data_IF_521288270114
#
_entry.id   IF_521288270114
#
_cell.length_a   1.000
_cell.length_b   1.000
_cell.length_c   1.000
_cell.angle_alpha   90.00
_cell.angle_beta   90.00
_cell.angle_gamma   90.00
#
_symmetry.space_group_name_H-M   'P 1'
#
loop_
_entity.id
_entity.type
_entity.pdbx_description
1 polymer ?
#
# COMPACT_ATOMS: atom_id res chain seq x y z
N UNK A 1 13.62 -26.73 23.43
CA UNK A 1 14.09 -25.72 24.74
C UNK A 1 13.43 -24.56 24.52
N UNK A 2 12.62 -24.11 25.53
CA UNK A 2 12.63 -22.69 25.70
C UNK A 2 13.80 -22.05 26.49
N UNK A 3 14.34 -21.32 25.22
CA UNK A 3 15.26 -20.68 26.17
C UNK A 3 14.87 -18.95 26.98
N UNK A 4 15.71 -19.74 28.41
CA UNK A 4 15.47 -18.39 29.45
C UNK A 4 15.17 -17.10 28.93
N UNK A 5 14.15 -16.20 29.53
CA UNK A 5 14.24 -14.95 28.82
C UNK A 5 15.60 -14.29 30.01
N UNK A 6 16.53 -13.57 29.37
CA UNK A 6 17.40 -13.04 30.17
C UNK A 6 17.16 -11.51 31.01
N UNK A 7 16.86 -11.60 31.51
CA UNK A 7 16.36 -10.47 32.70
C UNK A 7 17.09 -9.60 33.25
N UNK A 8 18.11 -8.02 32.66
CA UNK A 8 18.67 -7.56 33.27
C UNK A 8 18.09 -6.87 34.13
N UNK A 9 17.86 -6.08 35.06
CA UNK A 9 17.80 -4.82 35.54
C UNK A 9 18.33 -3.89 35.41
N UNK A 10 18.17 -2.64 34.47
CA UNK A 10 19.33 -1.57 34.68
C UNK A 10 18.59 -0.05 35.13
N UNK A 11 20.19 0.31 35.66
CA UNK A 11 18.84 1.73 36.65
C UNK A 11 20.55 2.56 35.83
N UNK A 12 19.91 4.19 35.73
CA UNK A 12 20.98 4.97 34.77
C UNK A 12 20.37 6.47 35.39
N UNK A 13 21.45 6.97 35.81
CA UNK A 13 21.17 8.41 35.67
C UNK A 13 21.16 9.50 34.86
N UNK A 14 20.90 10.53 34.43
CA UNK A 14 20.83 11.06 33.28
C UNK A 14 19.39 11.43 32.56
N UNK A 15 18.20 10.47 33.16
CA UNK A 15 17.26 10.67 32.47
C UNK A 15 16.52 12.19 32.89
N UNK A 16 15.70 12.49 32.47
CA UNK A 16 14.91 13.83 31.75
C UNK A 16 14.90 14.57 33.55
N UNK A 17 15.23 15.84 33.96
CA UNK A 17 16.03 16.39 34.73
C UNK A 17 14.10 16.67 35.69
N UNK A 18 14.07 16.20 36.77
CA UNK A 18 13.08 16.72 37.69
C UNK A 18 12.25 18.24 37.57
N UNK A 19 11.08 17.87 36.91
CA UNK A 19 10.04 19.38 36.64
C UNK A 19 10.32 20.81 37.76
N UNK A 20 11.29 21.55 36.92
CA UNK A 20 11.18 23.14 38.03
C UNK A 20 9.75 23.77 38.19
N UNK A 21 9.45 23.89 38.90
CA UNK A 21 7.85 24.64 39.01
C UNK A 21 8.25 26.57 38.98
N UNK A 22 8.01 26.74 37.75
CA UNK A 22 7.87 28.14 37.77
C UNK A 22 7.16 29.11 38.46
N UNK A 23 5.88 28.68 38.96
CA UNK A 23 5.00 28.83 39.99
C UNK A 23 3.98 27.81 40.62
N UNK A 24 4.50 27.43 41.86
CA UNK A 24 3.63 26.46 42.71
C UNK A 24 2.33 27.10 42.89
N UNK A 25 1.95 28.07 42.45
CA UNK A 25 0.25 28.62 42.41
C UNK A 25 0.22 28.39 44.22
N UNK A 26 -1.54 29.29 43.74
CA UNK A 26 -2.44 29.17 45.07
C UNK A 26 -3.37 29.03 45.07
N UNK A 27 -4.46 27.76 45.36
CA UNK A 27 -5.33 27.71 45.15
C UNK A 27 -5.75 26.70 44.08
N UNK A 28 -6.85 27.10 43.37
CA UNK A 28 -7.39 26.54 42.20
C UNK A 28 -7.17 26.64 40.73
N UNK A 29 -6.38 27.66 40.59
CA UNK A 29 -5.64 28.34 39.45
C UNK A 29 -4.08 27.56 39.09
N UNK A 30 -4.15 27.43 37.77
CA UNK A 30 -3.39 26.60 36.77
C UNK A 30 -1.88 26.75 37.54
N UNK A 31 -1.14 25.66 37.27
CA UNK A 31 0.30 24.97 37.80
C UNK A 31 0.95 25.03 36.35
N UNK A 32 2.33 25.27 36.02
CA UNK A 32 3.15 25.43 35.04
C UNK A 32 4.18 24.75 35.83
N UNK A 33 4.48 23.75 35.18
CA UNK A 33 6.27 23.45 34.66
C UNK A 33 6.57 23.22 33.59
N UNK A 34 8.12 23.48 33.62
CA UNK A 34 8.76 23.42 32.29
C UNK A 34 9.93 22.18 32.78
N UNK A 35 9.48 21.57 31.65
CA UNK A 35 10.81 20.43 31.78
C UNK A 35 11.58 20.52 30.17
N UNK A 36 13.12 21.10 30.91
CA UNK A 36 14.23 21.22 29.80
C UNK A 36 15.18 20.18 30.13
N UNK A 37 15.75 19.63 28.98
CA UNK A 37 16.90 19.03 28.66
C UNK A 37 15.86 17.83 27.72
N UNK A 38 16.82 17.03 27.14
CA UNK A 38 16.70 15.78 26.09
C UNK A 38 16.69 14.21 26.87
N UNK A 39 17.42 14.16 28.13
CA UNK A 39 17.45 13.64 29.09
C UNK A 39 17.92 11.78 28.46
N UNK A 40 18.61 10.66 28.88
CA UNK A 40 18.64 9.35 28.97
C UNK A 40 17.01 8.96 28.78
N UNK A 41 17.24 8.31 27.43
CA UNK A 41 16.09 7.01 27.53
C UNK A 41 16.68 5.53 27.36
N UNK A 42 16.83 4.90 28.23
CA UNK A 42 17.00 3.15 27.98
C UNK A 42 16.01 2.54 26.83
N UNK A 43 16.16 2.97 25.87
CA UNK A 43 15.19 2.38 24.50
C UNK A 43 16.36 1.64 23.36
N UNK A 44 16.38 0.50 23.32
CA UNK A 44 17.62 -0.19 22.47
C UNK A 44 16.48 -0.09 21.00
N UNK A 45 17.13 0.43 20.09
CA UNK A 45 16.94 -0.16 18.69
C UNK A 45 16.80 -1.23 18.64
N UNK A 46 16.38 -1.29 18.31
CA UNK A 46 15.65 -3.12 17.21
C UNK A 46 14.87 -2.65 15.91
N UNK A 47 14.60 -3.98 15.52
CA UNK A 47 14.48 -3.63 14.03
C UNK A 47 15.14 -3.56 12.58
N UNK A 48 15.11 -2.62 11.37
CA UNK A 48 15.46 -2.42 10.29
C UNK A 48 16.07 -0.83 10.20
N UNK A 49 15.75 -0.21 11.64
CA UNK A 49 16.08 1.33 11.48
C UNK A 49 17.09 1.62 12.59
N UNK A 50 18.50 2.37 12.14
CA UNK A 50 19.23 2.94 13.29
C UNK A 50 19.22 4.08 13.02
N UNK A 51 19.40 4.97 14.40
CA UNK A 51 19.82 6.36 14.72
C UNK A 51 21.42 6.53 14.72
N UNK A 52 22.01 7.08 14.72
CA UNK A 52 23.18 7.83 13.90
C UNK A 52 23.46 9.05 14.33
N UNK A 53 24.48 9.43 15.14
CA UNK A 53 24.77 11.23 15.24
C UNK A 53 26.19 10.89 15.25
N UNK A 54 26.49 12.57 15.15
CA UNK A 54 28.58 12.68 15.30
C UNK A 54 29.16 12.14 13.79
N UNK A 55 28.70 11.91 12.20
CA UNK A 55 29.28 11.47 11.89
C UNK A 55 29.78 12.16 10.76
N UNK A 56 31.55 12.19 10.74
CA UNK A 56 31.56 12.71 9.45
C UNK A 56 31.73 12.84 7.97
N UNK A 57 30.91 12.29 7.40
CA UNK A 57 30.16 11.95 5.96
C UNK A 57 28.77 11.37 6.27
N UNK A 58 28.04 11.74 5.21
CA UNK A 58 26.56 11.10 4.61
C UNK A 58 26.81 9.83 3.97
N UNK A 59 27.00 8.67 4.20
CA UNK A 59 27.27 7.46 3.51
C UNK A 59 26.55 7.27 2.56
N UNK A 60 26.87 6.61 0.86
CA UNK A 60 25.94 6.37 -0.10
C UNK A 60 25.14 4.77 0.56
N UNK A 61 23.77 4.76 -0.17
CA UNK A 61 23.29 3.69 0.26
C UNK A 61 23.97 2.04 -0.32
N UNK A 62 24.28 0.75 0.33
CA UNK A 62 25.03 -0.17 -0.05
C UNK A 62 26.11 -0.08 0.95
N UNK A 63 26.84 0.94 1.53
CA UNK A 63 27.74 0.96 2.45
C UNK A 63 27.50 -0.25 3.57
N UNK A 64 28.65 -0.68 4.03
CA UNK A 64 28.49 -1.73 5.36
C UNK A 64 28.83 -1.05 6.45
N UNK A 65 28.21 -1.53 7.29
CA UNK A 65 28.30 -1.14 8.56
C UNK A 65 28.80 -1.83 9.62
N UNK A 66 29.78 -1.62 10.51
CA UNK A 66 30.21 -2.66 11.33
C UNK A 66 29.66 -2.03 12.69
N UNK A 67 29.23 -2.50 14.03
CA UNK A 67 29.06 -1.84 14.99
C UNK A 67 29.84 -3.03 16.24
N UNK A 68 30.37 -1.66 16.91
CA UNK A 68 31.42 -2.56 17.65
C UNK A 68 30.71 -3.35 18.57
N UNK A 69 31.33 -4.48 19.14
CA UNK A 69 30.93 -5.24 20.51
C UNK A 69 29.66 -6.66 19.21
N UNK A 70 29.63 -6.46 17.73
CA UNK A 70 28.68 -6.88 17.07
C UNK A 70 29.64 -7.55 15.57
N UNK A 71 30.98 -8.24 16.26
CA UNK A 71 31.61 -8.76 15.02
C UNK A 71 31.45 -10.24 14.29
N UNK A 72 30.67 -10.67 14.46
CA UNK A 72 30.17 -11.70 13.74
C UNK A 72 29.16 -11.49 13.00
N UNK A 73 28.44 -10.36 13.19
CA UNK A 73 27.35 -9.67 12.11
C UNK A 73 27.56 -8.13 11.15
N UNK A 74 27.40 -8.72 10.16
CA UNK A 74 27.78 -7.50 8.83
C UNK A 74 26.08 -6.86 8.18
N UNK A 75 26.06 -5.96 8.97
CA UNK A 75 25.24 -4.80 8.27
C UNK A 75 25.33 -4.24 7.15
N UNK A 76 24.06 -4.07 6.01
CA UNK A 76 24.13 -3.00 5.41
C UNK A 76 23.15 -1.87 5.71
N UNK A 77 23.81 -0.86 4.75
CA UNK A 77 23.02 0.18 5.02
C UNK A 77 22.24 0.69 3.11
N UNK A 78 20.56 -0.15 3.51
CA UNK A 78 20.35 0.20 2.13
C UNK A 78 19.62 1.66 1.74
N UNK A 79 19.63 2.38 3.21
CA UNK A 79 18.80 3.69 3.09
C UNK A 79 19.24 4.67 3.88
N UNK A 80 19.00 5.81 3.52
CA UNK A 80 19.74 7.20 4.82
C UNK A 80 18.39 7.92 4.61
N UNK A 81 17.66 8.20 5.61
CA UNK A 81 16.56 9.00 6.34
C UNK A 81 16.88 9.98 7.08
N UNK A 82 15.80 11.08 7.33
CA UNK A 82 16.35 12.11 8.28
C UNK A 82 17.70 13.24 8.58
N UNK A 83 18.42 12.76 7.38
CA UNK A 83 19.83 13.39 7.74
C UNK A 83 19.56 14.79 8.05
N UNK A 84 20.20 14.97 9.24
CA UNK A 84 20.19 16.73 9.61
C UNK A 84 21.80 16.95 10.38
N UNK A 85 21.89 18.64 10.35
CA UNK A 85 23.30 18.72 10.51
C UNK A 85 24.03 18.93 9.69
N UNK A 86 25.58 19.43 9.99
CA UNK A 86 26.64 19.54 8.88
C UNK A 86 28.05 18.86 9.29
N UNK A 87 28.53 18.60 8.77
CA UNK A 87 29.92 17.45 8.69
C UNK A 87 31.03 18.16 10.02
N UNK A 88 31.07 17.80 10.64
CA UNK A 88 31.34 16.31 11.30
C UNK A 88 30.31 16.32 12.53
N UNK A 89 28.78 16.64 12.39
CA UNK A 89 27.59 16.41 13.52
C UNK A 89 26.73 16.52 12.59
N UNK A 90 27.12 14.89 11.98
CA UNK A 90 25.77 14.85 11.36
C UNK A 90 25.57 13.68 11.90
N UNK A 91 23.66 14.05 12.10
CA UNK A 91 22.68 13.36 12.17
C UNK A 91 21.75 12.22 11.06
N UNK A 92 21.73 11.13 11.38
CA UNK A 92 20.16 10.57 10.09
C UNK A 92 19.94 9.05 10.87
N UNK A 93 19.25 8.92 10.39
CA UNK A 93 18.52 7.59 10.17
C UNK A 93 18.89 6.34 9.24
N UNK A 94 19.43 5.49 9.80
CA UNK A 94 19.98 4.41 8.73
C UNK A 94 18.78 2.98 8.47
N UNK A 95 18.40 2.60 7.12
CA UNK A 95 17.77 1.56 7.19
C UNK A 95 18.70 0.45 6.72
N UNK A 96 18.64 -0.62 7.77
CA UNK A 96 19.80 -1.55 8.01
C UNK A 96 18.96 -3.21 7.40
N UNK A 97 19.95 -4.28 7.12
CA UNK A 97 19.47 -5.43 6.83
C UNK A 97 21.06 -5.95 6.78
N UNK A 98 21.10 -7.08 7.85
CA UNK A 98 20.19 -7.44 8.18
C UNK A 98 19.13 -6.47 9.32
N UNK A 99 17.83 -7.01 10.08
CA UNK A 99 17.23 -6.34 11.14
C UNK A 99 18.57 -6.46 12.46
N UNK A 100 18.46 -5.43 13.50
CA UNK A 100 18.64 -5.28 14.78
C UNK A 100 17.33 -6.42 15.31
N UNK A 101 18.40 -7.47 15.99
CA UNK A 101 17.65 -7.78 16.96
C UNK A 101 17.93 -7.61 18.45
N UNK A 102 16.96 -8.00 19.04
CA UNK A 102 17.01 -7.65 21.06
C UNK A 102 18.18 -8.39 21.33
N UNK A 103 18.84 -9.08 20.99
CA UNK A 103 20.39 -9.54 21.47
C UNK A 103 21.47 -9.15 21.17
N UNK A 104 21.08 -8.61 19.51
CA UNK A 104 22.01 -7.62 18.71
C UNK A 104 21.79 -5.77 18.74
N UNK A 105 21.45 -5.75 19.70
CA UNK A 105 21.30 -4.14 19.82
C UNK A 105 22.15 -3.67 21.04
N UNK A 106 22.70 -2.57 19.99
CA UNK A 106 24.42 -1.75 20.88
C UNK A 106 23.61 -0.68 21.85
N UNK A 107 24.68 -0.67 23.03
CA UNK A 107 24.36 0.12 23.89
C UNK A 107 24.31 1.78 23.45
N UNK A 108 24.14 2.82 23.92
CA UNK A 108 23.87 3.94 23.48
C UNK A 108 25.40 4.47 23.30
N UNK A 109 26.14 5.14 23.08
CA UNK A 109 27.06 5.79 21.87
C UNK A 109 28.25 5.26 21.66
N UNK A 110 27.56 3.18 21.44
CA UNK A 110 28.36 2.38 20.75
C UNK A 110 28.85 3.04 19.40
N UNK A 111 30.28 3.31 19.21
CA UNK A 111 30.95 3.30 18.06
C UNK A 111 30.89 2.51 16.96
N UNK A 112 30.65 3.15 15.70
CA UNK A 112 30.35 2.56 14.38
C UNK A 112 31.54 2.88 13.33
N UNK A 113 31.64 1.68 12.47
CA UNK A 113 32.65 1.51 11.17
C UNK A 113 31.68 1.44 10.23
N UNK A 114 31.98 2.64 9.62
CA UNK A 114 31.29 2.68 7.82
C UNK A 114 32.06 2.41 6.80
N UNK A 115 32.22 1.61 5.73
CA UNK A 115 32.97 1.11 4.91
C UNK A 115 32.22 1.17 3.59
N UNK A 116 31.95 2.31 2.83
CA UNK A 116 31.90 2.74 1.68
C UNK A 116 32.43 1.58 0.16
N UNK A 117 33.66 1.59 0.24
CA UNK A 117 34.25 0.61 -0.45
C UNK A 117 33.92 -0.67 -0.24
N UNK A 118 33.41 -1.48 -0.76
CA UNK A 118 33.26 -3.20 -1.07
C UNK A 118 34.19 -3.90 -1.46
N UNK A 119 35.32 -5.01 -1.54
CA UNK A 119 35.94 -5.95 -2.04
C UNK A 119 34.37 -6.55 -3.39
N UNK A 120 34.96 -6.37 -4.41
CA UNK A 120 33.76 -6.61 -5.87
C UNK A 120 34.58 -7.82 -6.35
N UNK A 121 33.72 -9.00 -6.71
CA UNK A 121 34.18 -10.08 -7.45
C UNK A 121 33.26 -10.13 -8.92
N UNK A 122 33.26 -10.17 -10.05
CA UNK A 122 32.31 -10.57 -11.32
C UNK A 122 32.16 -10.97 -11.98
N UNK A 123 31.74 -12.01 -11.98
CA UNK A 123 31.92 -13.29 -12.75
C UNK A 123 30.90 -12.80 -14.10
N UNK A 124 31.30 -13.67 -14.96
CA UNK A 124 30.04 -13.32 -16.62
C UNK A 124 29.64 -14.34 -16.92
N UNK A 125 28.77 -15.23 -17.37
CA UNK A 125 29.31 -16.00 -18.27
C UNK A 125 29.48 -17.51 -18.02
N UNK A 126 29.34 -17.47 -16.52
CA UNK A 126 29.66 -19.03 -15.55
C UNK A 126 28.41 -20.04 -15.30
N UNK A 127 29.24 -20.88 -15.75
CA UNK A 127 27.90 -22.19 -15.59
C UNK A 127 28.00 -23.07 -14.23
N UNK A 128 26.99 -22.70 -13.73
CA UNK A 128 26.81 -23.19 -12.25
C UNK A 128 26.10 -24.63 -12.09
N UNK A 129 26.75 -25.32 -12.36
CA UNK A 129 26.64 -26.95 -12.29
C UNK A 129 26.64 -28.12 -11.51
N UNK A 130 25.52 -28.31 -10.89
CA UNK A 130 25.02 -29.55 -10.08
C UNK A 130 25.66 -28.67 -8.30
N UNK A 131 25.24 -27.21 -7.93
CA UNK A 131 26.45 -27.06 -7.17
C UNK A 131 25.51 -27.69 -5.68
N UNK A 132 26.67 -27.95 -4.64
CA UNK A 132 25.83 -28.81 -3.59
C UNK A 132 25.80 -30.31 -3.85
N UNK A 133 26.67 -31.23 -5.00
CA UNK A 133 26.76 -32.77 -4.95
C UNK A 133 28.07 -32.65 -4.18
N UNK A 134 28.67 -32.05 -3.55
CA UNK A 134 30.24 -32.28 -2.93
C UNK A 134 31.53 -32.12 -3.95
N UNK A 135 32.47 -32.75 -3.70
CA UNK A 135 33.50 -33.32 -4.39
C UNK A 135 33.06 -34.10 -5.91
N UNK A 136 34.59 -34.26 -6.30
CA UNK A 136 34.26 -35.58 -7.73
C UNK A 136 33.71 -36.80 -7.23
N UNK A 137 33.67 -37.51 -6.36
CA UNK A 137 33.44 -38.72 -5.86
C UNK A 137 32.12 -38.36 -5.35
N UNK A 138 31.46 -38.00 -4.92
CA UNK A 138 30.41 -37.69 -4.81
C UNK A 138 29.23 -36.79 -5.58
N UNK A 139 29.88 -36.11 -6.58
CA UNK A 139 28.69 -35.52 -7.78
C UNK A 139 29.04 -36.64 -8.85
N UNK A 140 30.09 -37.36 -8.98
CA UNK A 140 30.04 -38.41 -9.58
C UNK A 140 29.72 -37.96 -11.07
N UNK A 141 30.27 -37.18 -11.72
CA UNK A 141 29.90 -36.96 -13.07
C UNK A 141 30.21 -37.18 -13.94
N UNK A 142 29.60 -38.07 -15.12
CA UNK A 142 28.28 -37.83 -15.29
C UNK A 142 27.20 -38.72 -15.52
N UNK A 143 27.63 -39.43 -14.07
CA UNK A 143 26.67 -40.64 -13.76
C UNK A 143 25.56 -40.49 -12.67
N UNK A 144 25.30 -39.24 -12.26
CA UNK A 144 24.82 -38.40 -11.48
C UNK A 144 23.10 -38.50 -12.49
N UNK A 145 23.22 -37.73 -13.60
CA UNK A 145 22.59 -38.07 -15.03
C UNK A 145 21.67 -39.52 -15.10
N UNK A 146 22.16 -40.29 -14.88
CA UNK A 146 21.69 -41.77 -14.89
C UNK A 146 21.48 -42.61 -13.71
N UNK A 147 21.99 -42.01 -12.10
CA UNK A 147 21.64 -42.98 -11.16
C UNK A 147 21.04 -41.96 -10.38
N UNK A 148 21.24 -40.65 -11.09
CA UNK A 148 20.63 -39.50 -9.32
C UNK A 148 22.04 -39.10 -8.51
N UNK A 149 21.33 -38.03 -7.53
CA UNK A 149 22.40 -38.30 -6.54
C UNK A 149 22.58 -38.85 -5.46
N UNK A 150 23.67 -38.92 -4.85
CA UNK A 150 24.11 -39.28 -3.25
C UNK A 150 23.16 -38.88 -2.41
N UNK A 151 22.40 -39.55 -1.58
CA UNK A 151 21.63 -38.93 -0.56
C UNK A 151 22.61 -38.18 0.47
N UNK A 152 22.25 -37.11 0.64
CA UNK A 152 22.32 -35.77 1.29
C UNK A 152 23.54 -34.57 0.54
N UNK A 153 23.90 -35.22 -0.41
CA UNK A 153 24.71 -34.37 -1.74
C UNK A 153 24.23 -33.74 -2.63
N UNK A 154 22.00 -33.74 -2.37
CA UNK A 154 21.52 -32.75 -3.15
C UNK A 154 21.84 -31.58 -3.62
N UNK A 155 21.49 -30.86 -5.32
CA UNK A 155 21.47 -29.85 -5.47
C UNK A 155 20.89 -28.47 -4.57
N UNK A 156 22.25 -27.69 -4.33
CA UNK A 156 21.50 -26.61 -3.15
C UNK A 156 22.25 -25.23 -3.99
N UNK A 157 21.21 -24.25 -4.74
CA UNK A 157 21.55 -23.57 -5.67
C UNK A 157 21.54 -22.54 -4.38
N UNK A 158 21.15 -22.15 -3.80
CA UNK A 158 21.34 -21.13 -2.33
C UNK A 158 23.00 -21.09 -2.43
N UNK A 159 24.39 -22.30 -2.96
CA UNK A 159 25.52 -22.10 -2.38
C UNK A 159 26.04 -21.53 -3.35
N UNK A 160 25.38 -21.09 -5.13
CA UNK A 160 25.97 -20.84 -6.11
C UNK A 160 27.26 -19.68 -5.55
N UNK A 161 26.67 -18.42 -4.90
CA UNK A 161 27.60 -17.54 -4.50
C UNK A 161 27.29 -18.16 -2.65
N UNK A 162 28.88 -17.30 -2.36
CA UNK A 162 28.69 -16.97 -0.52
C UNK A 162 29.83 -15.77 -0.61
N UNK A 163 29.02 -14.56 -0.24
CA UNK A 163 29.52 -13.51 0.35
C UNK A 163 30.23 -13.35 1.73
N UNK A 164 31.60 -12.83 2.14
CA UNK A 164 31.81 -13.03 3.71
C UNK A 164 32.48 -11.66 3.42
N UNK A 165 32.73 -11.16 4.98
CA UNK A 165 32.93 -10.00 4.94
C UNK A 165 32.44 -8.47 4.29
N UNK A 166 30.94 -8.63 4.31
CA UNK A 166 30.35 -7.53 3.11
C UNK A 166 30.85 -7.30 1.86
N UNK A 167 31.98 -8.49 1.06
CA UNK A 167 32.20 -8.34 -0.06
C UNK A 167 30.95 -8.44 -1.39
N UNK A 168 30.76 -8.14 -2.29
CA UNK A 168 29.66 -8.38 -2.85
C UNK A 168 30.09 -9.33 -4.51
N UNK A 169 29.14 -10.57 -5.09
CA UNK A 169 29.45 -11.21 -5.89
C UNK A 169 28.13 -10.71 -6.99
N UNK A 170 28.95 -10.35 -7.91
CA UNK A 170 27.80 -10.21 -8.88
C UNK A 170 28.02 -11.32 -10.07
N UNK A 171 27.01 -11.91 -10.47
CA UNK A 171 27.21 -12.93 -11.03
C UNK A 171 26.33 -13.06 -12.11
N UNK A 172 26.23 -13.40 -13.62
CA UNK A 172 25.50 -13.85 -14.68
C UNK A 172 25.84 -15.25 -14.78
N UNK A 173 24.87 -16.30 -14.41
CA UNK A 173 24.89 -17.49 -14.75
C UNK A 173 23.96 -18.52 -15.78
N UNK A 174 24.73 -19.66 -16.04
CA UNK A 174 23.43 -20.50 -16.11
C UNK A 174 23.54 -21.71 -15.51
N UNK A 175 21.96 -22.03 -14.80
CA UNK A 175 22.07 -23.52 -14.29
C UNK A 175 22.10 -24.70 -15.07
N UNK A 176 22.36 -26.08 -15.04
CA UNK A 176 22.21 -27.45 -15.15
C UNK A 176 20.78 -27.35 -16.34
N UNK A 177 20.03 -26.90 -15.77
CA UNK A 177 18.50 -26.68 -16.37
C UNK A 177 18.25 -25.77 -17.54
N UNK A 178 19.33 -25.22 -17.85
CA UNK A 178 19.68 -24.17 -18.85
C UNK A 178 19.20 -22.52 -18.44
N UNK A 179 18.50 -22.83 -17.04
CA UNK A 179 17.95 -21.14 -16.55
C UNK A 179 19.04 -20.00 -16.28
N UNK A 180 18.72 -19.23 -16.90
CA UNK A 180 19.66 -17.80 -16.77
C UNK A 180 18.88 -17.04 -15.65
N UNK A 181 20.56 -16.85 -15.22
CA UNK A 181 20.11 -15.57 -13.84
C UNK A 181 21.07 -14.66 -13.53
N UNK A 182 20.53 -13.45 -13.05
CA UNK A 182 21.55 -12.41 -12.91
C UNK A 182 21.68 -11.84 -11.39
N UNK A 183 22.42 -12.90 -10.39
CA UNK A 183 22.50 -12.66 -9.39
C UNK A 183 20.95 -13.68 -8.65
N UNK A 184 20.36 -12.29 -7.66
CA UNK A 184 19.16 -12.58 -7.16
C UNK A 184 17.58 -11.51 -7.58
N UNK A 185 18.39 -11.37 -8.39
CA UNK A 185 17.18 -9.59 -9.35
C UNK A 185 16.55 -10.04 -10.35
N UNK A 186 16.95 -11.19 -11.22
CA UNK A 186 16.50 -11.37 -12.74
C UNK A 186 16.69 -13.08 -12.52
N UNK A 187 15.47 -14.20 -12.91
CA UNK A 187 15.93 -15.19 -13.19
C UNK A 187 14.62 -15.62 -14.88
N UNK A 188 15.47 -16.08 -15.64
CA UNK A 188 14.39 -16.73 -16.95
C UNK A 188 14.67 -18.21 -17.04
N UNK A 189 13.43 -19.08 -16.48
CA UNK A 189 13.74 -20.00 -16.59
C UNK A 189 12.92 -20.72 -18.01
N UNK A 190 14.00 -21.51 -18.81
CA UNK A 190 14.20 -21.67 -20.04
C UNK A 190 13.03 -22.73 -20.25
N UNK A 191 12.59 -23.49 -19.75
CA UNK A 191 11.93 -24.52 -19.69
C UNK A 191 10.83 -24.18 -19.77
N UNK A 192 9.97 -23.59 -18.58
CA UNK A 192 8.34 -22.77 -18.19
C UNK A 192 8.14 -21.83 -19.44
N UNK A 193 9.23 -20.88 -19.54
CA UNK A 193 9.08 -19.42 -19.92
C UNK A 193 8.87 -18.33 -18.98
N UNK A 194 9.01 -18.90 -17.94
CA UNK A 194 8.88 -17.93 -15.97
C UNK A 194 10.05 -17.08 -16.24
N UNK A 195 9.70 -15.67 -15.85
CA UNK A 195 10.49 -14.89 -15.60
C UNK A 195 10.34 -14.37 -14.42
N UNK A 196 11.49 -14.39 -13.26
CA UNK A 196 11.07 -13.31 -12.32
C UNK A 196 12.08 -12.72 -11.86
N UNK A 197 11.37 -11.64 -11.16
CA UNK A 197 11.70 -9.89 -11.05
C UNK A 197 11.89 -10.18 -9.72
N UNK A 198 12.80 -9.66 -8.71
CA UNK A 198 12.78 -9.24 -7.04
C UNK A 198 12.82 -7.75 -7.08
N UNK A 199 11.37 -7.43 -6.84
CA UNK A 199 11.01 -6.23 -6.79
C UNK A 199 11.26 -5.25 -5.38
N UNK A 200 12.24 -6.02 -4.73
CA UNK A 200 12.78 -5.42 -3.32
C UNK A 200 14.35 -4.70 -3.65
N UNK A 201 14.70 -5.13 -4.35
CA UNK A 201 16.16 -4.99 -4.85
C UNK A 201 16.30 -4.34 -5.96
N UNK A 202 15.32 -3.97 -6.84
CA UNK A 202 14.93 -2.91 -7.97
C UNK A 202 14.51 -1.59 -7.91
N UNK A 203 14.88 -0.82 -7.94
CA UNK A 203 14.04 0.55 -8.43
C UNK A 203 13.51 0.68 -9.64
N UNK A 204 12.40 0.29 -9.49
CA UNK A 204 11.22 0.44 -10.18
C UNK A 204 10.68 2.42 -10.45
N UNK A 205 11.65 3.31 -10.00
CA UNK A 205 11.08 4.30 -9.98
C UNK A 205 11.46 4.79 -10.75
N UNK A 206 10.45 5.48 -11.87
CA UNK A 206 11.04 5.81 -13.30
C UNK A 206 11.15 5.43 -14.62
N UNK A 207 10.12 3.81 -14.37
CA UNK A 207 9.27 3.22 -15.49
C UNK A 207 8.38 4.37 -15.89
N UNK A 208 8.45 4.54 -17.48
CA UNK A 208 7.68 4.82 -17.48
C UNK A 208 6.11 4.10 -18.57
N UNK A 209 6.68 2.53 -18.48
CA UNK A 209 5.37 1.59 -18.86
C UNK A 209 6.28 0.02 -18.35
N UNK A 210 5.17 -0.90 -17.72
CA UNK A 210 5.12 -2.07 -17.46
C UNK A 210 4.34 -2.68 -18.75
N UNK A 211 4.64 -3.20 -19.88
CA UNK A 211 3.61 -3.72 -20.43
C UNK A 211 3.74 -4.98 -20.02
N UNK A 212 2.95 -5.50 -19.57
CA UNK A 212 2.86 -7.19 -19.01
C UNK A 212 1.99 -7.76 -20.74
N UNK A 213 2.94 -8.24 -21.02
CA UNK A 213 2.37 -9.33 -21.98
C UNK A 213 1.85 -10.63 -21.88
N UNK A 214 0.19 -10.34 -22.08
CA UNK A 214 -0.22 -11.73 -22.01
C UNK A 214 -0.02 -12.51 -23.02
N UNK A 215 1.04 -13.51 -22.88
CA UNK A 215 1.28 -14.62 -23.85
C UNK A 215 -0.28 -15.13 -24.17
N UNK A 216 -0.47 -14.81 -25.69
CA UNK A 216 -1.59 -15.18 -25.89
C UNK A 216 -1.73 -15.08 -27.63
N UNK A 217 -1.68 -15.22 -28.36
CA UNK A 217 -1.98 -15.96 -29.89
C UNK A 217 -3.90 -15.53 -30.08
N UNK A 218 -3.87 -14.24 -30.40
CA UNK A 218 -5.71 -13.67 -30.58
C UNK A 218 -6.04 -13.01 -29.85
N UNK A 219 -5.28 -12.46 -28.59
CA UNK A 219 -5.78 -11.12 -27.48
C UNK A 219 -5.73 -9.85 -27.90
N UNK A 220 -6.42 -9.45 -28.03
CA UNK A 220 -6.29 -7.87 -28.10
C UNK A 220 -5.69 -7.19 -27.39
N UNK A 221 -4.60 -6.86 -27.44
CA UNK A 221 -3.09 -6.64 -26.28
C UNK A 221 -3.59 -5.45 -25.62
N UNK A 222 -4.14 -5.64 -24.40
CA UNK A 222 -4.61 -4.38 -23.47
C UNK A 222 -3.45 -4.09 -22.72
N UNK A 223 -3.44 -2.76 -23.53
CA UNK A 223 -1.92 -1.84 -22.81
C UNK A 223 -2.44 -1.66 -21.20
N UNK A 224 -1.65 -1.19 -20.36
CA UNK A 224 -1.95 -0.87 -19.18
C UNK A 224 -0.55 0.18 -18.74
N UNK A 225 -0.79 1.75 -19.29
CA UNK A 225 0.92 1.86 -18.99
C UNK A 225 0.56 2.33 -17.11
N UNK A 226 -0.81 2.51 -16.86
CA UNK A 226 -0.11 3.53 -15.07
C UNK A 226 -1.20 2.92 -14.21
N UNK A 227 -1.18 2.68 -12.75
CA UNK A 227 -2.71 2.32 -11.76
C UNK A 227 -2.21 3.70 -11.13
N UNK A 228 -3.98 3.99 -11.02
CA UNK A 228 -3.90 5.27 -11.11
C UNK A 228 -4.54 5.64 -9.47
N UNK A 229 -4.06 6.28 -8.31
CA UNK A 229 -4.91 6.90 -7.26
C UNK A 229 -6.09 7.82 -7.00
N UNK A 230 -6.48 8.56 -8.44
CA UNK A 230 -7.18 9.49 -8.68
C UNK A 230 -8.45 9.14 -8.64
N UNK A 231 -9.52 9.90 -6.69
CA UNK A 231 -10.28 9.30 -7.16
C UNK A 231 -11.63 9.87 -7.84
N UNK A 232 -11.40 10.97 -9.15
CA UNK A 232 -12.08 11.00 -9.57
C UNK A 232 -12.61 10.24 -11.32
N UNK A 233 -11.37 9.84 -11.76
CA UNK A 233 -11.16 8.97 -12.91
C UNK A 233 -11.43 9.88 -13.94
N UNK A 234 -10.68 11.05 -13.63
CA UNK A 234 -10.81 12.13 -15.03
C UNK A 234 -10.33 11.89 -16.45
N UNK A 235 -9.73 11.03 -16.43
CA UNK A 235 -8.31 10.45 -17.37
C UNK A 235 -9.51 9.67 -18.48
N UNK A 236 -10.41 9.04 -18.04
CA UNK A 236 -11.28 8.39 -19.25
C UNK A 236 -10.07 7.09 -19.97
N UNK A 237 -9.33 6.82 -19.63
CA UNK A 237 -8.15 5.93 -20.83
C UNK A 237 -8.94 4.39 -20.46
N UNK A 238 -8.23 3.38 -21.51
CA UNK A 238 -8.73 1.95 -21.38
C UNK A 238 -7.12 1.73 -21.02
N UNK A 239 -6.29 2.66 -20.55
CA UNK A 239 -4.51 1.67 -20.82
C UNK A 239 -4.19 2.51 -18.99
N UNK A 240 -5.15 2.86 -18.07
CA UNK A 240 -5.13 3.24 -16.72
C UNK A 240 -6.36 2.69 -15.86
N UNK A 241 -5.38 1.85 -14.89
CA UNK A 241 -6.36 1.17 -13.65
C UNK A 241 -5.87 1.62 -12.56
N UNK A 242 -7.05 1.98 -11.93
CA UNK A 242 -7.84 3.01 -11.16
C UNK A 242 -7.73 1.87 -9.80
N UNK A 243 -7.04 2.38 -8.59
CA UNK A 243 -6.89 1.69 -7.58
C UNK A 243 -7.93 0.95 -6.69
N UNK A 244 -8.07 -0.06 -5.41
CA UNK A 244 -9.51 -0.12 -4.93
C UNK A 244 -9.67 0.84 -4.39
N UNK A 245 -8.95 2.29 -3.15
CA UNK A 245 -9.48 3.64 -2.96
C UNK A 245 -9.90 4.38 -3.93
N UNK A 246 -9.32 4.40 -5.13
CA UNK A 246 -10.05 5.94 -5.96
C UNK A 246 -11.52 4.75 -6.59
N UNK A 247 -11.34 3.41 -6.95
CA UNK A 247 -12.74 2.84 -6.64
C UNK A 247 -13.73 3.69 -5.87
N UNK A 248 -13.71 2.56 -4.58
CA UNK A 248 -14.75 2.89 -3.50
C UNK A 248 -14.90 4.38 -3.50
N UNK A 249 -13.95 5.41 -3.55
CA UNK A 249 -14.46 6.96 -3.30
C UNK A 249 -14.58 7.48 -4.44
N UNK A 250 -14.59 7.04 -5.71
CA UNK A 250 -15.42 7.27 -6.66
C UNK A 250 -16.56 6.96 -6.87
N UNK A 251 -17.11 5.36 -6.47
CA UNK A 251 -18.05 5.20 -6.72
C UNK A 251 -19.04 5.51 -5.02
N UNK A 252 -18.56 6.43 -3.91
CA UNK A 252 -18.30 6.83 -2.99
C UNK A 252 -19.42 8.32 -2.99
N UNK A 253 -18.89 8.58 -3.97
CA UNK A 253 -19.00 10.20 -4.56
C UNK A 253 -20.18 10.30 -5.53
N UNK A 254 -20.17 9.14 -5.97
CA UNK A 254 -21.46 8.95 -6.91
C UNK A 254 -22.91 8.01 -6.22
N UNK A 255 -22.70 7.45 -5.31
CA UNK A 255 -23.97 6.25 -4.69
C UNK A 255 -24.30 7.09 -3.16
N UNK A 256 -23.18 7.62 -2.29
CA UNK A 256 -22.94 7.78 -1.18
C UNK A 256 -22.86 9.20 -1.00
N UNK A 257 -23.98 10.08 -1.18
CA UNK A 257 -24.69 11.23 -0.05
C UNK A 257 -25.25 10.35 0.96
N UNK A 258 -24.16 9.90 2.22
CA UNK A 258 -24.41 8.78 3.05
C UNK A 258 -25.64 9.86 3.70
N UNK A 259 -27.00 9.82 3.63
CA UNK A 259 -27.69 10.19 4.41
C UNK A 259 -29.21 10.39 3.47
N UNK A 260 -30.33 9.17 3.76
CA UNK A 260 -31.35 9.08 3.00
C UNK A 260 -31.50 10.05 1.68
N UNK A 261 -30.72 10.79 0.68
CA UNK A 261 -31.30 11.91 -0.21
C UNK A 261 -30.28 11.66 -1.45
N UNK A 262 -30.55 11.15 -2.35
CA UNK A 262 -30.33 11.44 -3.71
C UNK A 262 -30.54 12.52 -4.20
N UNK A 263 -29.37 13.40 -4.28
CA UNK A 263 -28.90 14.14 -5.38
C UNK A 263 -28.86 13.75 -6.45
N UNK A 264 -30.22 13.86 -7.10
CA UNK A 264 -29.68 13.54 -8.80
C UNK A 264 -31.04 14.45 -9.64
N UNK A 265 -30.76 15.06 -10.52
CA UNK A 265 -31.55 15.22 -11.32
C UNK A 265 -33.34 14.68 -11.57
N UNK A 266 -32.94 13.36 -11.17
CA UNK A 266 -34.22 12.58 -12.00
C UNK A 266 -33.73 11.43 -11.12
N UNK A 267 -34.63 10.45 -10.90
CA UNK A 267 -35.03 9.13 -9.72
C UNK A 267 -36.05 8.32 -10.78
N UNK A 268 -35.41 7.06 -11.07
CA UNK A 268 -36.35 6.36 -11.55
C UNK A 268 -36.43 5.19 -10.66
N UNK A 269 -37.62 4.76 -10.18
CA UNK A 269 -37.97 3.98 -9.04
C UNK A 269 -39.35 2.59 -9.69
N UNK A 270 -38.34 1.89 -10.66
CA UNK A 270 -39.03 0.90 -11.31
C UNK A 270 -39.95 1.65 -12.17
N UNK A 271 -41.40 1.73 -12.73
CA UNK A 271 -42.07 2.12 -13.37
C UNK A 271 -42.89 3.95 -13.08
N UNK A 272 -42.35 4.32 -11.98
CA UNK A 272 -42.20 6.12 -11.04
C UNK A 272 -41.47 6.88 -11.27
N UNK A 273 -41.12 7.82 -12.01
CA UNK A 273 -40.55 8.74 -12.03
C UNK A 273 -40.73 9.55 -11.10
N UNK A 274 -39.62 10.29 -10.86
CA UNK A 274 -39.47 11.92 -10.31
C UNK A 274 -38.46 12.40 -10.95
N UNK A 275 -38.50 13.71 -11.40
CA UNK A 275 -38.57 14.73 -12.24
C UNK A 275 -38.74 15.92 -11.78
N UNK A 276 -37.69 16.98 -11.27
CA UNK A 276 -38.04 18.30 -10.60
C UNK A 276 -39.50 18.32 -9.71
N UNK A 277 -40.44 18.58 -10.36
CA UNK A 277 -41.62 19.11 -10.22
C UNK A 277 -42.68 18.37 -10.25
N UNK A 278 -41.77 17.02 -10.57
CA UNK A 278 -43.31 15.70 -11.27
C UNK A 278 -43.20 14.56 -10.73
N UNK A 279 -43.87 13.91 -10.51
CA UNK A 279 -43.84 12.63 -9.83
C UNK A 279 -44.92 11.89 -11.18
N UNK A 280 -45.02 11.27 -11.94
CA UNK A 280 -45.60 10.50 -13.05
C UNK A 280 -45.02 8.94 -13.29
N UNK A 281 -45.52 8.24 -13.37
CA UNK A 281 -46.02 6.75 -14.18
C UNK A 281 -45.54 6.67 -15.69
N UNK A 282 -43.91 6.33 -15.90
CA UNK A 282 -43.60 6.58 -17.31
C UNK A 282 -43.76 5.21 -17.99
N UNK A 283 -44.13 4.16 -17.52
CA UNK A 283 -44.90 3.05 -18.31
C UNK A 283 -45.99 3.62 -18.56
N UNK A 284 -46.90 4.05 -18.10
CA UNK A 284 -48.10 4.49 -18.87
C UNK A 284 -48.40 6.04 -18.34
N UNK A 285 -48.14 7.17 -18.98
CA UNK A 285 -47.56 8.69 -18.83
C UNK A 285 -48.92 9.30 -19.06
N UNK A 286 -50.24 8.64 -19.95
CA UNK A 286 -51.66 9.41 -19.67
C UNK A 286 -52.48 8.56 -18.68
N UNK A 287 -52.32 7.14 -18.50
CA UNK A 287 -52.98 6.48 -17.72
C UNK A 287 -52.44 5.53 -16.70
N UNK A 288 -51.55 5.88 -16.44
CA UNK A 288 -50.48 5.31 -15.23
C UNK A 288 -51.16 6.03 -13.89
N UNK A 289 -51.58 5.23 -12.88
CA UNK A 289 -51.75 5.91 -11.69
C UNK A 289 -50.70 5.58 -10.72
N UNK A 290 -50.13 6.41 -9.64
CA UNK A 290 -49.33 6.75 -8.65
C UNK A 290 -50.45 5.95 -7.47
N UNK A 291 -50.31 5.07 -6.61
CA UNK A 291 -51.34 4.95 -5.53
C UNK A 291 -50.14 4.72 -4.30
N UNK A 292 -50.72 5.29 -3.26
CA UNK A 292 -49.68 5.59 -2.13
C UNK A 292 -51.11 4.85 -1.59
N UNK A 293 -50.41 3.24 -0.72
CA UNK A 293 -51.24 2.26 0.17
C UNK A 293 -51.44 2.99 1.82
N UNK A 294 -50.47 3.89 1.76
CA UNK A 294 -50.22 4.84 3.66
C UNK A 294 -50.97 6.06 3.17
N UNK A 295 -51.75 6.18 4.21
CA UNK A 295 -52.00 7.73 4.56
C UNK A 295 -50.76 8.52 4.10
N UNK A 296 -50.38 9.51 3.50
CA UNK A 296 -49.73 10.25 3.09
C UNK A 296 -49.93 11.83 3.64
N UNK A 297 -49.16 12.82 4.38
CA UNK A 297 -49.23 14.00 4.43
C UNK A 297 -48.43 14.83 3.24
N UNK A 298 -48.93 15.39 2.46
CA UNK A 298 -49.22 16.75 1.51
C UNK A 298 -48.71 18.04 2.35
N UNK A 299 -48.12 18.69 2.17
CA UNK A 299 -47.97 20.31 2.95
C UNK A 299 -47.99 21.15 1.79
N UNK A 300 -48.62 21.92 2.11
CA UNK A 300 -48.27 22.98 0.76
C UNK A 300 -49.27 22.54 -0.64
N UNK A 301 -50.53 22.23 -0.65
CA UNK A 301 -51.32 21.84 -1.92
C UNK A 301 -51.68 23.18 -2.26
N UNK A 302 -52.54 23.23 -3.82
CA UNK A 302 -52.39 24.35 -4.19
C UNK A 302 -53.76 24.72 -4.17
N UNK A 303 -53.89 26.03 -4.08
CA UNK A 303 -56.10 26.28 -4.08
C UNK A 303 -56.96 25.15 -4.30
N UNK A 304 -56.81 24.97 -5.85
CA UNK A 304 -58.01 24.45 -6.47
C UNK A 304 -58.19 23.06 -5.67
N UNK A 305 -56.84 22.33 -5.36
CA UNK A 305 -57.13 20.78 -4.71
C UNK A 305 -57.70 20.98 -3.24
N UNK A 306 -57.00 21.89 -2.33
CA UNK A 306 -57.83 22.45 -1.07
C UNK A 306 -59.58 22.69 -1.55
N UNK A 307 -59.86 23.25 -2.34
CA UNK A 307 -61.40 23.55 -2.57
C UNK A 307 -61.85 22.46 -3.01
N UNK A 308 -61.36 21.42 -3.66
CA UNK A 308 -62.13 20.06 -4.11
C UNK A 308 -61.51 19.27 -2.57
N UNK A 309 -61.23 18.88 -1.81
CA UNK A 309 -60.84 18.22 -0.30
C UNK A 309 -62.38 19.06 0.39
N UNK A 310 -62.64 20.49 0.38
CA UNK A 310 -63.40 21.00 1.27
C UNK A 310 -64.78 20.45 0.69
N UNK A 311 -65.24 20.57 -0.54
CA UNK A 311 -66.25 20.59 -1.16
C UNK A 311 -66.80 19.07 -1.52
N UNK A 312 -66.04 18.10 -1.67
CA UNK A 312 -65.72 16.88 -2.02
C UNK A 312 -66.13 15.96 -1.26
N UNK A 313 -65.53 16.13 0.11
CA UNK A 313 -65.52 15.54 1.62
C UNK A 313 -64.44 14.04 1.17
N UNK A 314 -62.97 14.26 0.50
CA UNK A 314 -62.11 13.21 0.51
C UNK A 314 -62.10 12.44 -0.43
N UNK A 315 -63.03 12.53 -1.75
CA UNK A 315 -63.47 11.78 -3.20
C UNK A 315 -62.72 12.75 -4.14
N UNK A 316 -62.21 12.07 -4.85
CA UNK A 316 -61.33 12.73 -6.25
C UNK A 316 -62.51 12.03 -7.36
N UNK A 317 -62.81 12.94 -8.19
CA UNK A 317 -63.36 12.91 -9.42
C UNK A 317 -62.75 12.58 -10.60
N UNK A 318 -62.89 11.38 -11.22
CA UNK A 318 -62.09 11.01 -12.45
C UNK A 318 -62.30 12.50 -13.58
N UNK A 319 -63.42 13.34 -13.51
CA UNK A 319 -63.60 14.06 -14.44
C UNK A 319 -64.19 15.28 -13.88
N UNK A 320 -63.52 15.81 -14.66
CA UNK A 320 -64.53 17.82 -14.55
C UNK A 320 -65.07 18.18 -15.49
N UNK A 321 -66.80 17.68 -15.45
CA UNK A 321 -67.64 18.42 -16.91
C UNK A 321 -68.06 19.91 -16.12
N UNK A 322 -67.73 21.27 -16.51
CA UNK A 322 -67.58 22.30 -15.80
C UNK A 322 -68.86 22.94 -17.02
N UNK A 323 -69.72 22.25 -17.22
CA UNK A 323 -70.95 22.56 -18.36
C UNK A 323 -71.96 22.17 -18.25
N UNK A 324 -73.03 22.13 -17.21
CA UNK A 324 -74.36 21.64 -17.84
C UNK A 324 -74.71 21.59 -19.68
N UNK A 325 -75.81 21.36 -20.13
CA UNK A 325 -75.91 20.82 -21.26
C UNK A 325 -75.94 22.30 -22.08
N UNK A 326 -76.24 23.09 -21.26
CA UNK A 326 -76.11 24.39 -22.06
C UNK A 326 -75.42 25.47 -22.37
N UNK A 327 -74.02 24.17 -22.03
CA UNK A 327 -72.69 25.24 -22.18
C UNK A 327 -72.06 24.75 -23.79
N UNK A 328 -72.63 23.01 -23.78
CA UNK A 328 -72.21 22.70 -25.38
C UNK A 328 -72.90 22.85 -26.38
N UNK A 329 -74.60 23.36 -26.62
CA UNK A 329 -74.93 24.27 -27.18
C UNK A 329 -74.52 25.47 -27.76
N UNK A 330 -73.49 26.43 -27.41
CA UNK A 330 -72.65 27.62 -27.79
C UNK A 330 -71.38 27.38 -28.25
N UNK A 331 -70.52 26.13 -28.32
CA UNK A 331 -69.59 26.29 -28.88
C UNK A 331 -69.85 24.73 -30.16
N UNK A 332 -70.72 24.60 -30.30
CA UNK A 332 -70.27 23.53 -31.76
C UNK A 332 -69.43 23.36 -32.26
N UNK A 333 -68.65 21.76 -31.87
CA UNK A 333 -67.63 21.13 -32.22
C UNK A 333 -66.14 21.91 -31.42
#
# INVERSE_FOLDING_TARGET
>A
ATTDASLEARIFDGVLGQPEFSNRGSGFMNVSATLTGDGFADEYQIGPYLQVKDMNGKPGPGAILYINGLEDQVYRITQVNNVTGNSPNIAAQFRITPRLNANESPDHETTIEIRERYSQVRITGHDFLDIGTGNKSTTNYPGLYTSGYTPGYERKQQNETVSNGGGRVFYTSTDQDGNYRVGELFEVEQSTGIVTLNADLFDLSGLTEITLGAGGIGGTDVKINEFSTDPTLKKNSNSVIPTQKAIATFVGSRVSGGGANLITNEVRAGQIKFANDQIFNEAFPAAGQVVFAATVNISNVSGPMLAQSYFFGSNVRDSWDEGGVERDTLYGN
#
